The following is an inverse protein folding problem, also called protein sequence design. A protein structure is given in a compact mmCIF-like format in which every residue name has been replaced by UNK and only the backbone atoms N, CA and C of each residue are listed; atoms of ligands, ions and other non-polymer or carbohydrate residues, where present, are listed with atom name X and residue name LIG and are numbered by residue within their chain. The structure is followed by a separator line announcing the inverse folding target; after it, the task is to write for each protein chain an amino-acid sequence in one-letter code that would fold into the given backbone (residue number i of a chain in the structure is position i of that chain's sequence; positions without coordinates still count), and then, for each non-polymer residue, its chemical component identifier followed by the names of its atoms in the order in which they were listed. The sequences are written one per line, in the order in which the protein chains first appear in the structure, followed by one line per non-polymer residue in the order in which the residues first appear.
data_IF_762018247165
#
_entry.id   IF_762018247165
#
_cell.length_a   1.000
_cell.length_b   1.000
_cell.length_c   1.000
_cell.angle_alpha   90.00
_cell.angle_beta   90.00
_cell.angle_gamma   90.00
#
_symmetry.space_group_name_H-M   'P 1'
#
loop_
_entity.id
_entity.type
_entity.pdbx_description
1 polymer ?
#
# COMPACT_ATOMS: atom_id res chain seq x y z
N UNK A 1 18.74 -8.43 3.46
CA UNK A 1 18.69 -7.02 3.78
C UNK A 1 17.00 -6.76 2.71
N UNK A 2 16.14 -6.41 3.35
CA UNK A 2 14.97 -5.86 2.61
C UNK A 2 15.05 -4.42 2.18
N UNK A 3 14.32 -4.68 0.67
CA UNK A 3 14.76 -3.14 -0.10
C UNK A 3 13.46 -2.60 0.50
N UNK A 4 13.72 -1.26 1.27
CA UNK A 4 13.01 -0.33 1.54
C UNK A 4 12.03 0.81 0.28
N UNK A 5 10.83 0.40 0.30
CA UNK A 5 10.02 1.15 -0.40
C UNK A 5 8.58 2.33 -0.20
N UNK A 6 8.32 3.12 -0.26
CA UNK A 6 7.37 3.89 -0.41
C UNK A 6 6.44 3.31 -1.60
N UNK A 7 4.88 4.06 -1.00
CA UNK A 7 4.02 4.39 -2.49
C UNK A 7 3.41 5.64 -2.10
N UNK A 8 3.83 6.39 -3.38
CA UNK A 8 2.88 7.83 -3.54
C UNK A 8 2.03 7.83 -4.33
N UNK A 9 0.96 8.43 -3.88
CA UNK A 9 -0.31 7.98 -4.41
C UNK A 9 -1.07 6.72 -4.07
N UNK A 10 -2.15 6.60 -3.01
CA UNK A 10 -2.87 5.34 -2.71
C UNK A 10 -3.86 4.87 -3.40
N UNK A 11 -4.48 5.50 -4.66
CA UNK A 11 -5.76 6.25 -4.61
C UNK A 11 -5.92 4.39 -5.90
N UNK A 12 -6.25 4.19 -7.45
CA UNK A 12 -6.67 3.16 -7.97
C UNK A 12 -5.32 2.51 -7.84
N UNK A 13 -4.45 2.64 -8.12
CA UNK A 13 -2.97 1.71 -8.78
C UNK A 13 -2.65 1.56 -7.34
N UNK A 14 -2.46 2.32 -6.41
CA UNK A 14 -1.19 2.27 -5.03
C UNK A 14 -1.98 1.43 -4.21
N UNK A 15 -3.15 1.04 -4.21
CA UNK A 15 -3.83 -0.01 -3.54
C UNK A 15 -3.71 -1.55 -3.98
N UNK A 16 -4.02 -1.78 -5.23
CA UNK A 16 -3.90 -3.45 -5.74
C UNK A 16 -2.17 -3.55 -5.67
N UNK A 17 -1.54 -2.38 -5.99
CA UNK A 17 0.00 -2.37 -6.02
C UNK A 17 0.45 -3.14 -4.08
N UNK A 18 0.32 -2.78 -3.31
CA UNK A 18 0.07 -2.57 -1.84
C UNK A 18 0.17 -3.98 -1.58
N UNK A 19 -1.30 -4.19 -2.05
CA UNK A 19 -1.87 -6.05 -1.96
C UNK A 19 -0.83 -7.31 -2.54
N UNK A 20 -0.13 -6.34 -3.99
CA UNK A 20 0.40 -7.48 -4.48
C UNK A 20 2.18 -7.44 -3.76
N UNK A 21 2.62 -6.70 -3.60
CA UNK A 21 3.90 -6.45 -2.29
C UNK A 21 3.81 -7.40 -1.53
N UNK A 22 2.63 -7.35 -0.52
CA UNK A 22 2.32 -7.89 0.62
C UNK A 22 2.08 -9.62 0.28
N UNK A 23 1.48 -9.73 -0.79
CA UNK A 23 1.25 -11.46 -1.29
C UNK A 23 2.40 -11.81 -2.14
N UNK A 24 3.28 -11.33 -2.68
CA UNK A 24 4.64 -11.98 -4.34
C UNK A 24 5.84 -11.48 -3.36
N UNK A 25 6.38 -10.40 -2.53
CA UNK A 25 7.28 -9.43 -2.59
C UNK A 25 7.68 -9.62 -1.53
N UNK A 26 8.22 -10.74 -0.92
CA UNK A 26 8.56 -10.62 0.85
C UNK A 26 9.83 -10.13 0.74
N UNK A 27 10.41 -9.85 0.14
CA UNK A 27 11.59 -9.26 0.44
C UNK A 27 11.73 -7.33 0.24
N UNK A 28 10.15 -7.02 -0.51
CA UNK A 28 10.60 -5.77 -0.20
C UNK A 28 9.69 -5.62 1.33
N UNK A 29 10.23 -4.07 1.62
CA UNK A 29 9.94 -3.83 3.24
C UNK A 29 9.04 -2.21 2.57
N UNK A 30 7.72 -2.25 2.75
CA UNK A 30 7.05 -0.78 2.34
C UNK A 30 6.89 -0.30 3.99
N UNK A 31 7.76 0.90 3.78
CA UNK A 31 7.73 1.92 4.92
C UNK A 31 7.12 2.88 5.05
N UNK A 32 6.17 3.17 4.19
CA UNK A 32 5.42 4.53 3.98
C UNK A 32 4.42 4.41 2.72
N UNK A 33 3.52 5.30 3.36
CA UNK A 33 2.43 5.45 1.81
C UNK A 33 2.60 7.08 1.99
N UNK A 34 2.08 7.79 0.71
CA UNK A 34 1.42 8.94 0.69
C UNK A 34 0.42 9.24 0.08
N UNK A 35 -0.52 9.84 0.49
CA UNK A 35 -1.36 10.50 -0.61
C UNK A 35 -2.41 11.67 0.45
N UNK A 36 -3.13 12.25 -0.38
CA UNK A 36 -4.02 13.43 -0.35
C UNK A 36 -4.77 13.07 1.04
N UNK A 37 -5.16 11.98 1.15
CA UNK A 37 -6.54 11.63 2.15
C UNK A 37 -6.24 11.04 2.97
N UNK A 38 -7.09 11.59 4.27
CA UNK A 38 -6.41 10.71 6.09
C UNK A 38 -6.30 9.62 5.46
N UNK A 39 -5.78 9.19 6.42
CA UNK A 39 -5.65 7.76 6.65
C UNK A 39 -6.40 6.77 7.31
N UNK A 40 -7.72 6.88 8.14
CA UNK A 40 -8.75 6.92 8.34
C UNK A 40 -9.44 6.08 6.86
N UNK A 41 -9.48 6.96 6.50
CA UNK A 41 -10.70 7.26 5.03
C UNK A 41 -9.67 6.00 4.08
N UNK A 42 -8.04 6.25 3.92
CA UNK A 42 -7.96 5.14 3.15
C UNK A 42 -7.51 3.63 3.57
N UNK A 43 -7.03 3.52 4.85
CA UNK A 43 -7.98 2.14 5.66
C UNK A 43 -9.32 1.75 5.15
N UNK A 44 -10.44 2.74 5.13
CA UNK A 44 -11.42 1.93 4.94
C UNK A 44 -11.84 1.65 3.44
N UNK A 45 -10.97 2.37 2.36
CA UNK A 45 -10.59 2.46 0.91
C UNK A 45 -9.99 1.12 0.63
N UNK A 46 -8.70 0.44 1.85
CA UNK A 46 -8.49 -0.80 0.99
C UNK A 46 -9.26 -1.89 1.68
N UNK A 47 -9.88 -1.82 2.89
CA UNK A 47 -10.69 -3.00 3.80
C UNK A 47 -11.56 -3.30 2.07
N UNK A 48 -12.14 -2.51 1.38
CA UNK A 48 -12.56 -3.39 0.50
C UNK A 48 -12.38 -4.53 -0.87
N UNK A 49 -10.58 -4.53 -0.54
CA UNK A 49 -9.57 -4.97 -1.60
C UNK A 49 -8.72 -6.15 -0.89
N UNK A 50 -9.44 -5.77 0.37
CA UNK A 50 -8.02 -7.08 0.86
C UNK A 50 -8.98 -7.95 1.13
N UNK A 51 -10.51 -8.11 1.73
CA UNK A 51 -11.05 -9.72 1.35
C UNK A 51 -10.99 -10.16 0.35
#
# INVERSE_FOLDING_TARGET
MSIKIAINGFGRIGRPTFRRILKNHPNLDLVAINDLTDPETLAHLLNAILS
#
